data_IF_420335283738
#
_entry.id   IF_420335283738
#
_cell.length_a   1.000
_cell.length_b   1.000
_cell.length_c   1.000
_cell.angle_alpha   90.00
_cell.angle_beta   90.00
_cell.angle_gamma   90.00
#
_symmetry.space_group_name_H-M   'P 1'
#
loop_
_entity.id
_entity.type
_entity.pdbx_description
1 polymer ?
#
# COMPACT_ATOMS: atom_id res chain seq x y z
N UNK A 1 -22.90 3.40 3.49
CA UNK A 1 -21.32 2.77 3.97
C UNK A 1 -21.39 1.41 4.21
N UNK A 2 -20.59 0.40 3.16
CA UNK A 2 -20.79 -1.01 3.45
C UNK A 2 -20.16 -2.13 3.41
N UNK A 3 -18.58 -1.71 3.25
CA UNK A 3 -17.92 -2.86 3.90
C UNK A 3 -17.49 -2.42 5.12
N UNK A 4 -18.04 -1.69 6.03
CA UNK A 4 -17.91 -1.39 7.21
C UNK A 4 -17.21 -0.79 8.00
N UNK A 5 -15.91 -0.01 7.17
CA UNK A 5 -15.49 1.20 7.58
C UNK A 5 -16.19 2.28 8.17
N UNK A 6 -16.68 3.08 8.89
CA UNK A 6 -17.66 4.05 9.28
C UNK A 6 -16.57 5.18 9.11
N UNK A 7 -16.38 5.50 7.87
CA UNK A 7 -15.32 6.46 7.74
C UNK A 7 -15.65 7.75 6.75
N UNK A 8 -15.85 8.76 7.58
CA UNK A 8 -16.67 10.24 6.98
C UNK A 8 -16.50 11.53 7.31
N UNK A 9 -16.77 12.36 6.99
CA UNK A 9 -16.63 14.07 7.73
C UNK A 9 -16.42 14.36 9.02
N UNK A 10 -15.29 14.66 10.11
CA UNK A 10 -15.68 14.69 11.27
C UNK A 10 -15.45 12.98 11.92
N UNK A 11 -15.31 11.43 11.26
CA UNK A 11 -15.72 10.37 11.92
C UNK A 11 -14.16 9.81 10.71
N UNK A 12 -13.19 9.29 11.79
CA UNK A 12 -12.21 8.41 11.11
C UNK A 12 -12.13 7.27 12.07
N UNK A 13 -12.83 6.50 10.48
CA UNK A 13 -12.73 4.43 11.29
C UNK A 13 -10.91 4.08 11.28
N UNK A 14 -9.74 4.62 10.58
CA UNK A 14 -8.68 4.19 10.70
C UNK A 14 -8.41 4.20 11.90
N UNK A 15 -8.60 5.64 12.79
CA UNK A 15 -8.21 5.75 14.20
C UNK A 15 -8.54 4.68 15.00
N UNK A 16 -10.13 4.76 15.09
CA UNK A 16 -10.91 3.67 15.84
C UNK A 16 -10.04 2.44 16.13
N UNK A 17 -9.80 1.89 14.25
CA UNK A 17 -8.84 0.57 14.32
C UNK A 17 -7.46 0.44 14.96
N UNK A 18 -7.30 1.79 14.50
CA UNK A 18 -5.30 2.05 14.71
C UNK A 18 -5.39 1.87 16.66
N UNK A 19 -6.59 2.25 17.15
CA UNK A 19 -6.32 2.45 18.90
C UNK A 19 -6.75 1.11 19.41
N UNK A 20 -7.59 -0.29 18.62
CA UNK A 20 -8.13 -1.03 18.65
C UNK A 20 -6.76 -2.08 18.73
N UNK A 21 -5.68 -2.22 17.57
CA UNK A 21 -4.42 -2.63 17.59
C UNK A 21 -3.31 -2.36 18.22
N UNK A 22 -3.67 -0.71 18.87
CA UNK A 22 -2.65 -1.00 19.98
C UNK A 22 -2.85 -1.66 21.60
N UNK A 23 -4.19 -1.85 21.67
CA UNK A 23 -4.60 -2.60 22.47
C UNK A 23 -4.29 -4.27 22.44
N UNK A 24 -3.86 -4.22 21.42
CA UNK A 24 -3.83 -6.08 20.99
C UNK A 24 -1.74 -6.12 20.84
N UNK A 25 -1.59 -5.24 20.41
CA UNK A 25 -0.01 -4.69 20.58
C UNK A 25 0.02 -6.16 18.68
N UNK A 26 -1.00 -5.13 17.61
CA UNK A 26 -0.84 -5.95 16.69
C UNK A 26 -0.42 -4.55 15.28
N UNK A 27 0.55 -5.08 14.25
CA UNK A 27 0.39 -4.26 13.76
C UNK A 27 -0.29 -3.80 12.39
N UNK A 28 -0.39 -2.77 11.65
CA UNK A 28 -1.75 -2.47 10.84
C UNK A 28 -0.86 -2.36 9.39
N UNK A 29 -1.64 -3.91 8.68
CA UNK A 29 -1.68 -3.46 7.30
C UNK A 29 -2.23 -3.33 6.62
N UNK A 30 -2.06 -2.98 5.79
CA UNK A 30 -3.10 -1.95 3.97
C UNK A 30 -2.74 -2.03 2.98
N UNK A 31 -3.72 -2.23 1.91
CA UNK A 31 -3.20 -2.34 0.62
C UNK A 31 -2.90 -1.05 -0.15
N UNK A 32 -3.28 -1.28 -1.68
CA UNK A 32 -3.24 -0.03 -2.78
C UNK A 32 -2.37 0.92 -2.80
N UNK A 33 -0.98 0.06 -2.55
CA UNK A 33 -0.09 1.43 -2.06
C UNK A 33 0.74 1.79 -3.61
N UNK A 34 0.79 0.80 -4.54
CA UNK A 34 0.79 1.39 -6.03
C UNK A 34 0.04 2.18 -6.51
N UNK A 35 -1.22 2.57 -5.86
CA UNK A 35 -2.12 3.56 -7.08
C UNK A 35 -1.75 5.11 -6.81
N UNK A 36 -1.87 5.32 -7.66
CA UNK A 36 -1.59 6.88 -7.58
C UNK A 36 -2.74 7.53 -8.27
N UNK A 37 -3.10 8.88 -7.72
CA UNK A 37 -3.95 9.90 -8.61
C UNK A 37 -5.44 9.79 -7.83
N UNK A 38 -6.29 10.24 -8.95
CA UNK A 38 -7.74 10.47 -8.23
C UNK A 38 -8.68 9.88 -9.29
N UNK A 39 -9.94 8.89 -9.10
CA UNK A 39 -10.89 8.99 -10.73
C UNK A 39 -11.97 9.70 -10.00
N UNK A 40 -12.70 10.98 -10.93
CA UNK A 40 -13.27 11.58 -10.34
C UNK A 40 -15.00 11.07 -10.84
N UNK A 41 -15.06 9.97 -11.75
CA UNK A 41 -16.03 9.21 -11.97
C UNK A 41 -16.70 8.37 -11.01
N UNK A 42 -15.85 7.56 -10.15
CA UNK A 42 -15.95 6.62 -9.68
C UNK A 42 -15.65 7.45 -8.24
N UNK A 43 -15.61 8.20 -8.20
CA UNK A 43 -15.36 8.99 -6.22
C UNK A 43 -14.01 8.44 -5.83
N UNK A 44 -12.68 8.06 -6.58
CA UNK A 44 -11.69 7.09 -6.04
C UNK A 44 -10.38 7.91 -5.56
N UNK A 45 -9.62 7.79 -4.60
CA UNK A 45 -8.95 8.67 -4.00
C UNK A 45 -7.71 7.86 -3.58
N UNK A 46 -7.28 6.73 -3.81
CA UNK A 46 -6.05 5.38 -3.21
C UNK A 46 -5.17 6.26 -2.93
N UNK A 47 -4.25 6.94 -2.81
CA UNK A 47 -3.64 7.72 -2.26
C UNK A 47 -3.53 8.44 -1.21
N UNK A 48 -5.08 9.41 -1.26
CA UNK A 48 -5.10 9.98 -0.20
C UNK A 48 -5.67 8.96 1.13
N UNK A 49 -6.23 7.65 0.67
CA UNK A 49 -6.90 7.09 1.39
C UNK A 49 -5.79 6.19 2.39
N UNK A 50 -4.64 5.71 1.95
CA UNK A 50 -3.52 5.48 2.40
C UNK A 50 -2.57 6.22 2.91
N UNK A 51 -2.60 7.51 2.84
CA UNK A 51 -2.22 8.51 3.86
C UNK A 51 -2.83 8.68 5.23
N UNK A 52 -4.40 8.54 4.85
CA UNK A 52 -5.48 8.71 6.27
C UNK A 52 -4.88 7.00 7.16
N UNK A 53 -4.92 5.87 6.57
CA UNK A 53 -4.69 4.92 7.44
C UNK A 53 -3.39 4.70 7.68
N UNK A 54 -2.19 4.97 7.40
CA UNK A 54 -0.91 5.39 7.73
C UNK A 54 -0.96 6.47 8.97
N UNK A 55 -1.20 7.57 8.48
CA UNK A 55 -1.48 8.78 9.64
C UNK A 55 -2.33 8.38 10.76
N UNK A 56 -3.00 7.86 10.96
CA UNK A 56 -3.56 7.07 11.83
C UNK A 56 -3.15 6.31 12.81
N UNK A 57 -2.62 5.04 11.99
CA UNK A 57 -1.82 4.09 12.50
C UNK A 57 -0.52 4.63 13.29
N UNK A 58 -0.25 5.81 12.72
CA UNK A 58 1.42 6.37 13.19
C UNK A 58 0.69 7.42 14.21
N UNK A 59 -0.07 7.92 14.63
CA UNK A 59 -0.97 8.84 16.04
C UNK A 59 -0.67 7.94 17.17
N UNK A 60 -0.88 6.70 17.37
CA UNK A 60 -0.80 5.68 18.20
C UNK A 60 0.15 5.19 18.39
N UNK A 61 1.28 4.85 17.55
CA UNK A 61 2.73 4.28 17.24
C UNK A 61 2.91 3.14 17.04
N UNK A 62 1.40 2.32 16.15
CA UNK A 62 1.66 0.91 15.86
C UNK A 62 2.65 0.98 14.44
N UNK A 63 2.98 -0.23 14.20
CA UNK A 63 3.90 -1.20 12.83
C UNK A 63 2.76 -0.93 12.21
N UNK A 64 3.61 -0.81 10.99
CA UNK A 64 2.84 -0.32 9.45
C UNK A 64 3.76 -1.39 9.00
N UNK A 65 2.73 -2.19 7.70
CA UNK A 65 2.99 -2.75 7.06
C UNK A 65 2.04 -2.80 5.75
N UNK A 66 2.39 -3.17 4.11
CA UNK A 66 1.91 -2.52 3.61
C UNK A 66 1.95 -3.93 2.27
N UNK A 67 0.59 -3.76 1.07
CA UNK A 67 0.65 -4.66 -0.43
C UNK A 67 -0.16 -3.75 -1.48
N UNK A 68 0.34 -3.80 -2.79
CA UNK A 68 0.06 -3.44 -3.56
C UNK A 68 -1.40 -3.78 -3.62
N UNK A 69 -2.38 -3.77 -4.53
CA UNK A 69 -3.93 -4.53 -4.67
C UNK A 69 -4.18 -5.05 -5.72
N UNK A 70 -3.08 -4.54 -6.95
CA UNK A 70 -3.61 -4.79 -8.27
C UNK A 70 -1.69 -5.78 -8.54
N UNK A 71 -1.93 -6.66 -9.57
CA UNK A 71 -0.80 -7.60 -10.31
C UNK A 71 -0.10 -6.08 -11.07
N UNK A 72 1.30 -5.91 -11.09
CA UNK A 72 2.37 -4.93 -11.39
C UNK A 72 2.61 -5.55 -11.97
N UNK A 73 3.37 -6.77 -12.09
CA UNK A 73 3.96 -7.24 -13.28
C UNK A 73 3.73 -8.47 -14.57
N UNK A 74 4.08 -8.32 -15.84
CA UNK A 74 3.74 -9.76 -16.26
C UNK A 74 4.90 -9.48 -17.28
N UNK A 75 4.35 -10.54 -18.68
CA UNK A 75 5.22 -10.81 -19.81
C UNK A 75 5.37 -9.12 -20.66
N UNK A 76 6.36 -8.99 -20.88
CA UNK A 76 6.71 -7.54 -21.47
C UNK A 76 7.58 -6.41 -20.38
N UNK A 77 7.20 -6.55 -18.85
CA UNK A 77 7.83 -5.73 -17.99
C UNK A 77 6.72 -5.58 -16.90
N UNK A 78 7.09 -4.43 -16.29
CA UNK A 78 6.32 -4.19 -15.21
C UNK A 78 6.16 -2.47 -15.17
N UNK A 79 4.75 -2.13 -14.28
CA UNK A 79 4.28 -0.69 -13.97
C UNK A 79 5.74 -0.25 -12.85
N UNK A 80 6.59 0.53 -13.44
CA UNK A 80 7.50 1.03 -12.62
C UNK A 80 7.00 2.37 -12.37
N UNK A 81 5.68 2.81 -12.46
CA UNK A 81 5.24 3.75 -12.11
C UNK A 81 4.85 3.54 -10.20
N UNK A 82 3.84 2.40 -10.41
CA UNK A 82 3.57 2.13 -9.53
C UNK A 82 4.60 1.25 -8.25
N UNK A 83 5.99 1.27 -8.64
CA UNK A 83 6.69 1.00 -7.60
C UNK A 83 7.63 2.07 -7.23
N UNK A 84 7.42 2.91 -8.24
CA UNK A 84 8.22 4.54 -7.54
C UNK A 84 7.21 4.93 -6.35
N UNK A 85 5.84 4.45 -6.82
CA UNK A 85 4.41 4.88 -5.87
C UNK A 85 4.82 4.08 -4.50
N UNK A 86 4.74 2.75 -4.24
CA UNK A 86 5.11 1.69 -3.17
C UNK A 86 6.15 2.35 -2.64
N UNK A 87 7.34 2.56 -3.26
CA UNK A 87 8.73 2.90 -2.34
C UNK A 87 8.49 4.89 -2.13
N UNK A 88 7.81 5.69 -2.27
CA UNK A 88 7.34 6.73 -1.71
C UNK A 88 6.69 6.65 -0.41
N UNK A 89 5.42 5.83 -0.18
CA UNK A 89 4.72 5.62 0.53
C UNK A 89 5.17 5.14 2.03
N UNK A 90 6.02 4.00 1.36
CA UNK A 90 6.63 2.91 2.54
C UNK A 90 7.72 4.10 3.53
N UNK A 91 8.21 5.07 2.45
CA UNK A 91 9.23 5.90 3.45
C UNK A 91 9.08 7.09 3.65
N UNK A 92 8.05 7.28 3.30
CA UNK A 92 7.00 8.68 4.17
C UNK A 92 6.21 8.32 5.13
N UNK A 93 5.77 6.74 5.37
CA UNK A 93 5.00 6.57 6.62
C UNK A 93 6.01 5.70 7.32
N UNK A 94 7.04 5.17 7.19
CA UNK A 94 8.14 4.38 7.69
C UNK A 94 7.39 3.06 8.06
N UNK A 95 7.13 2.29 6.64
CA UNK A 95 6.81 1.01 6.75
C UNK A 95 7.85 0.00 7.04
N UNK A 96 7.41 -1.09 8.19
CA UNK A 96 8.43 -1.69 8.37
C UNK A 96 8.59 -3.21 7.48
N UNK A 97 7.85 -3.25 6.80
CA UNK A 97 7.83 -4.87 5.85
C UNK A 97 6.58 -3.81 5.00
N UNK A 98 6.84 -4.60 3.09
CA UNK A 98 5.72 -3.95 2.08
C UNK A 98 5.94 -5.95 1.71
N UNK A 99 4.75 -6.49 1.35
CA UNK A 99 4.56 -7.81 0.74
C UNK A 99 3.79 -7.63 -0.34
N UNK A 100 4.77 -7.99 -1.78
CA UNK A 100 4.29 -7.84 -3.32
C UNK A 100 3.49 -8.90 -3.48
N UNK A 101 2.29 -8.45 -4.27
CA UNK A 101 0.87 -8.93 -4.87
C UNK A 101 1.39 -9.36 -6.58
N UNK A 102 1.83 -10.37 -7.66
CA UNK A 102 1.92 -11.67 -6.41
C UNK A 102 3.51 -12.25 -7.46
N UNK A 103 3.92 -13.49 -6.70
CA UNK A 103 4.80 -14.11 -7.93
C UNK A 103 3.63 -14.92 -8.94
N UNK A 104 4.38 -14.55 -10.39
CA UNK A 104 4.02 -15.22 -11.33
C UNK A 104 4.60 -15.40 -12.18
N UNK A 105 4.18 -16.26 -13.06
CA UNK A 105 5.57 -16.96 -14.32
C UNK A 105 5.82 -15.54 -15.22
N UNK A 106 4.85 -14.74 -15.43
CA UNK A 106 5.43 -13.45 -16.40
C UNK A 106 6.26 -12.58 -15.48
N UNK A 107 6.24 -12.63 -14.21
CA UNK A 107 7.47 -12.10 -13.18
C UNK A 107 8.25 -12.83 -13.60
N UNK A 108 8.61 -14.35 -13.18
CA UNK A 108 9.74 -14.76 -13.22
C UNK A 108 10.76 -15.58 -14.24
N UNK A 109 10.13 -15.33 -15.58
CA UNK A 109 10.02 -15.86 -16.27
C UNK A 109 10.68 -14.83 -17.34
N UNK A 110 10.51 -13.96 -18.02
CA UNK A 110 10.61 -12.60 -18.77
C UNK A 110 11.57 -11.62 -17.49
N UNK A 111 12.93 -11.83 -18.45
CA UNK A 111 14.06 -11.07 -18.11
C UNK A 111 13.73 -9.43 -17.89
N UNK A 112 12.99 -8.85 -18.97
CA UNK A 112 12.62 -6.93 -18.28
C UNK A 112 11.82 -7.44 -17.22
N UNK A 113 11.03 -8.10 -16.84
CA UNK A 113 9.88 -8.13 -15.35
C UNK A 113 10.81 -8.23 -14.40
N UNK A 114 11.53 -9.19 -14.73
CA UNK A 114 12.55 -9.67 -13.44
C UNK A 114 13.78 -8.70 -12.86
N UNK A 115 14.40 -7.99 -14.27
CA UNK A 115 15.59 -7.45 -13.92
C UNK A 115 14.64 -5.15 -13.33
N UNK A 116 13.20 -5.45 -13.83
CA UNK A 116 12.81 -4.16 -13.07
C UNK A 116 12.39 -4.27 -11.69
N UNK A 117 11.59 -5.61 -11.58
CA UNK A 117 11.59 -6.17 -10.29
C UNK A 117 12.55 -6.27 -9.10
N UNK A 118 13.78 -6.48 -9.72
CA UNK A 118 14.98 -6.85 -8.53
C UNK A 118 15.50 -5.33 -8.28
N UNK A 119 15.33 -4.29 -9.17
CA UNK A 119 15.60 -2.92 -9.39
C UNK A 119 14.56 -2.48 -7.77
N UNK A 120 13.07 -2.56 -8.02
CA UNK A 120 12.50 -2.02 -7.32
C UNK A 120 13.14 -2.47 -5.95
N UNK A 121 12.92 -3.71 -5.27
CA UNK A 121 13.17 -4.98 -4.30
C UNK A 121 14.67 -3.86 -3.79
N UNK A 122 15.53 -3.55 -4.79
CA UNK A 122 17.21 -2.97 -4.43
C UNK A 122 16.61 -1.39 -3.87
N UNK A 123 15.62 -0.82 -3.80
CA UNK A 123 15.08 0.70 -3.53
C UNK A 123 14.62 0.51 -2.48
N UNK A 124 14.14 -0.79 -1.77
CA UNK A 124 12.83 -0.77 -0.46
C UNK A 124 13.90 -0.74 0.71
N UNK A 125 15.20 -0.70 0.32
CA UNK A 125 16.04 -0.82 1.58
C UNK A 125 15.49 0.13 2.35
#
# INVERSE_FOLDING_TARGET
>A
MTAGYYNSNGNDAYKTLSNTFKNNNVRFDFTCLEMSGTDGNCGSSPANLVDQAFNAAGTVGIGKCGENALELCGYGGCNTNGFNQIINKCKQHGLTAFTYLRMTRGLLDDGNAWGQFTNFVSRMK
#
